data_IF_581166118054
#
_entry.id   IF_581166118054
#
_cell.length_a   1.000
_cell.length_b   1.000
_cell.length_c   1.000
_cell.angle_alpha   90.00
_cell.angle_beta   90.00
_cell.angle_gamma   90.00
#
_symmetry.space_group_name_H-M   'P 1'
#
loop_
_entity.id
_entity.type
_entity.pdbx_description
1 polymer ?
#
# COMPACT_ATOMS: atom_id res chain seq x y z
N UNK A 1 12.07 -1.31 18.53
CA UNK A 1 11.78 -1.80 17.64
C UNK A 1 10.09 -2.40 17.43
N UNK A 2 9.89 -1.26 15.96
CA UNK A 2 8.70 -2.03 15.35
C UNK A 2 9.02 -3.27 14.98
N UNK A 3 8.64 -4.43 15.34
CA UNK A 3 8.84 -5.66 14.60
C UNK A 3 8.10 -5.29 13.69
N UNK A 4 7.82 -6.18 12.26
CA UNK A 4 6.84 -6.58 11.17
C UNK A 4 5.89 -6.41 11.91
N UNK A 5 5.23 -6.63 13.10
CA UNK A 5 4.06 -6.58 13.90
C UNK A 5 2.73 -5.04 13.77
N UNK A 6 4.00 -4.35 13.21
CA UNK A 6 2.73 -2.98 12.45
C UNK A 6 2.39 -3.31 10.49
N UNK A 7 2.79 -4.25 10.25
CA UNK A 7 2.17 -4.36 9.01
C UNK A 7 1.28 -5.08 8.86
N UNK A 8 0.53 -4.93 7.99
CA UNK A 8 -1.05 -5.41 8.18
C UNK A 8 -1.09 -5.91 6.62
N UNK A 9 -0.89 -7.40 5.93
CA UNK A 9 -1.71 -7.27 4.71
C UNK A 9 -2.99 -8.05 4.94
N UNK A 10 -4.18 -7.25 4.09
CA UNK A 10 -5.38 -7.75 3.40
C UNK A 10 -5.19 -8.79 2.06
N UNK A 11 -6.10 -9.96 2.65
CA UNK A 11 -6.14 -11.23 1.49
C UNK A 11 -7.28 -11.96 1.60
N UNK A 12 -7.58 -12.81 0.92
CA UNK A 12 -8.75 -13.79 0.69
C UNK A 12 -10.04 -13.07 -0.43
N UNK A 13 -9.50 -12.58 -1.50
CA UNK A 13 -10.32 -12.14 -1.89
C UNK A 13 -9.90 -11.65 -3.56
N UNK A 14 -10.46 -11.31 -4.12
CA UNK A 14 -10.25 -10.77 -5.23
C UNK A 14 -9.34 -9.53 -5.32
N UNK A 15 -8.32 -9.03 -5.98
CA UNK A 15 -7.42 -7.76 -6.23
C UNK A 15 -8.22 -6.46 -5.85
N UNK A 16 -9.31 -6.42 -7.04
CA UNK A 16 -9.82 -5.12 -6.92
C UNK A 16 -11.10 -5.21 -5.47
N UNK A 17 -11.18 -6.19 -5.37
CA UNK A 17 -12.10 -6.32 -4.05
C UNK A 17 -11.21 -5.61 -2.52
N UNK A 18 -10.36 -6.47 -2.54
CA UNK A 18 -9.06 -5.89 -1.65
C UNK A 18 -8.56 -4.65 -1.49
N UNK A 19 -8.56 -4.08 -2.31
CA UNK A 19 -8.46 -2.60 -2.86
C UNK A 19 -9.36 -1.63 -2.95
N UNK A 20 -10.52 -1.95 -3.09
CA UNK A 20 -11.47 -1.38 -2.95
C UNK A 20 -11.79 -1.13 -1.14
N UNK A 21 -11.95 -2.39 -0.40
CA UNK A 21 -11.74 -2.67 0.97
C UNK A 21 -10.72 -1.76 1.53
N UNK A 22 -9.60 -1.18 1.05
CA UNK A 22 -7.91 -0.98 1.76
C UNK A 22 -8.51 0.82 1.63
N UNK A 23 -9.07 1.24 0.48
CA UNK A 23 -9.10 2.65 -0.15
C UNK A 23 -10.48 2.91 1.03
N UNK A 24 -11.53 2.28 1.10
CA UNK A 24 -12.87 2.59 1.97
C UNK A 24 -12.12 2.17 3.63
N UNK A 25 -11.59 1.87 3.91
CA UNK A 25 -10.70 1.30 5.21
C UNK A 25 -9.85 2.99 5.57
N UNK A 26 -8.71 3.46 4.46
CA UNK A 26 -7.72 5.12 4.41
C UNK A 26 -9.27 5.63 4.90
N UNK A 27 -10.26 5.93 3.83
CA UNK A 27 -10.95 6.97 4.01
C UNK A 27 -11.49 6.97 5.16
N UNK A 28 -12.17 6.04 5.96
CA UNK A 28 -12.70 5.83 6.88
C UNK A 28 -11.87 6.58 8.63
N UNK A 29 -10.36 5.57 8.42
CA UNK A 29 -9.59 6.10 9.31
C UNK A 29 -9.29 7.63 8.97
N UNK A 30 -9.18 8.63 8.15
CA UNK A 30 -9.29 10.30 7.60
C UNK A 30 -10.29 10.64 8.49
N UNK A 31 -11.28 10.14 8.07
CA UNK A 31 -12.71 10.65 8.54
C UNK A 31 -12.74 11.00 10.27
N UNK A 32 -12.49 9.66 11.17
CA UNK A 32 -12.12 9.51 12.39
C UNK A 32 -10.91 10.51 12.95
N UNK A 33 -9.90 11.77 11.86
CA UNK A 33 -9.12 12.22 12.45
C UNK A 33 -7.63 11.52 11.98
N UNK A 34 -7.12 10.30 11.74
CA UNK A 34 -6.29 9.56 11.59
C UNK A 34 -5.17 10.20 10.45
N UNK A 35 -3.94 10.97 10.45
CA UNK A 35 -3.08 11.06 9.21
C UNK A 35 -2.80 9.87 8.49
N UNK A 36 -3.53 9.48 7.13
CA UNK A 36 -3.52 8.79 6.80
C UNK A 36 -2.66 9.01 5.17
N UNK A 37 -1.80 8.78 5.03
CA UNK A 37 -0.90 8.65 4.12
C UNK A 37 -0.74 7.48 3.05
N UNK A 38 0.18 7.68 1.69
CA UNK A 38 0.61 6.47 0.58
C UNK A 38 -0.56 6.90 -0.26
N UNK A 39 -0.87 5.93 -1.11
CA UNK A 39 -1.38 5.29 -2.29
C UNK A 39 -2.45 4.41 -2.04
N UNK A 40 -3.71 4.84 -2.73
CA UNK A 40 -4.87 4.03 -3.36
C UNK A 40 -4.77 3.62 -4.88
N UNK A 41 -5.20 2.56 -5.05
CA UNK A 41 -4.71 2.17 -7.17
C UNK A 41 -6.58 2.29 -7.41
N UNK A 42 -6.17 3.06 -8.48
CA UNK A 42 -7.63 3.66 -9.14
C UNK A 42 -7.19 2.62 -10.52
N UNK A 43 -8.87 2.02 -11.24
CA UNK A 43 -8.28 1.28 -12.57
C UNK A 43 -9.01 2.34 -13.55
N UNK A 44 -8.27 1.82 -14.55
CA UNK A 44 -8.34 2.83 -16.15
C UNK A 44 -9.24 2.60 -16.28
N UNK A 45 -10.97 2.17 -16.31
CA UNK A 45 -11.87 1.40 -17.37
C UNK A 45 -12.05 2.04 -18.21
N UNK A 46 -10.42 0.78 -19.04
CA UNK A 46 -10.87 0.75 -20.35
C UNK A 46 -11.35 -0.46 -20.65
N UNK A 47 -11.97 -0.74 -21.97
CA UNK A 47 -12.48 -1.98 -22.02
C UNK A 47 -11.24 -2.73 -22.83
N UNK A 48 -11.46 -4.25 -22.78
CA UNK A 48 -11.06 -5.49 -23.34
C UNK A 48 -9.33 -5.15 -23.00
N UNK A 49 -8.92 -4.89 -21.88
CA UNK A 49 -7.65 -4.46 -20.99
C UNK A 49 -7.71 -6.07 -20.38
N UNK A 50 -6.53 -6.55 -20.13
CA UNK A 50 -6.05 -7.57 -19.19
C UNK A 50 -5.54 -7.40 -18.02
N UNK A 51 -5.13 -5.72 -17.92
CA UNK A 51 -4.83 -5.60 -16.31
C UNK A 51 -5.92 -4.11 -15.98
N UNK A 52 -6.21 -4.22 -15.06
CA UNK A 52 -7.57 -2.72 -14.40
C UNK A 52 -6.33 -2.05 -13.80
N UNK A 53 -5.41 -1.75 -13.71
CA UNK A 53 -4.80 -1.25 -13.12
C UNK A 53 -4.28 0.64 -13.80
N UNK A 54 -4.72 1.36 -13.37
CA UNK A 54 -4.69 2.60 -13.76
C UNK A 54 -3.95 3.74 -13.72
N UNK A 55 -4.21 4.34 -12.38
CA UNK A 55 -3.21 5.69 -11.51
C UNK A 55 -3.27 4.34 -10.03
N UNK A 56 -2.07 5.41 -9.49
CA UNK A 56 -2.17 5.52 -8.21
C UNK A 56 -2.55 7.18 -7.72
N UNK A 57 -3.64 7.31 -6.70
CA UNK A 57 -4.03 8.40 -5.68
C UNK A 57 -2.97 8.53 -4.96
N UNK A 58 -2.53 9.52 -4.63
CA UNK A 58 -1.85 9.64 -3.34
C UNK A 58 -2.68 10.35 -2.37
N UNK A 59 -3.13 9.76 -1.47
CA UNK A 59 -4.63 9.80 -0.53
C UNK A 59 -4.09 11.26 0.41
N UNK A 60 -3.41 11.91 0.97
CA UNK A 60 -3.04 13.49 1.51
C UNK A 60 -3.87 14.07 0.30
N UNK A 61 -2.97 14.34 -0.67
CA UNK A 61 -2.84 15.05 -2.02
C UNK A 61 -4.34 14.94 -3.31
N UNK A 62 -4.56 13.92 -2.87
CA UNK A 62 -5.51 13.79 -4.08
C UNK A 62 -4.70 13.64 -5.58
N UNK A 63 -3.68 13.50 -5.61
CA UNK A 63 -2.91 13.81 -6.92
C UNK A 63 -2.30 12.35 -7.50
N UNK A 64 -2.72 12.20 -9.07
CA UNK A 64 -3.07 11.17 -9.47
C UNK A 64 -1.71 10.68 -9.89
N UNK A 65 -1.20 9.37 -10.21
CA UNK A 65 0.54 9.61 -11.13
C UNK A 65 -0.13 8.04 -11.63
N UNK A 66 0.62 8.07 -13.04
CA UNK A 66 0.06 6.36 -13.80
C UNK A 66 0.60 5.64 -13.56
N UNK A 67 -0.27 4.62 -13.99
CA UNK A 67 0.39 3.14 -13.55
C UNK A 67 0.28 2.48 -14.80
N UNK A 68 -0.41 2.46 -15.79
CA UNK A 68 -0.44 1.95 -16.82
C UNK A 68 0.14 2.70 -18.27
N UNK A 69 0.81 1.89 -18.72
CA UNK A 69 1.00 2.69 -20.22
C UNK A 69 0.13 1.70 -21.65
N UNK A 70 -0.25 2.25 -22.13
CA UNK A 70 -1.01 1.94 -23.38
C UNK A 70 -0.49 0.65 -24.30
N UNK A 71 1.15 1.15 -24.69
CA UNK A 71 2.16 0.71 -24.94
C UNK A 71 3.28 0.14 -24.44
N UNK A 72 3.41 -1.50 -24.47
CA UNK A 72 4.41 -1.56 -23.56
C UNK A 72 6.08 -1.24 -23.33
N UNK A 73 6.89 -0.96 -22.66
CA UNK A 73 8.18 -0.68 -23.29
C UNK A 73 8.91 -1.83 -23.87
N UNK A 74 9.78 -1.15 -24.48
CA UNK A 74 10.19 -2.54 -25.38
C UNK A 74 11.09 -2.96 -24.97
N UNK A 75 10.97 -4.75 -25.61
CA UNK A 75 10.64 -5.92 -24.59
C UNK A 75 10.66 -6.18 -23.47
N UNK A 76 9.62 -5.89 -22.60
CA UNK A 76 8.43 -5.72 -21.97
C UNK A 76 7.10 -6.37 -22.40
N UNK A 77 6.45 -7.20 -21.94
CA UNK A 77 4.92 -7.87 -22.15
C UNK A 77 3.84 -7.03 -21.18
N UNK A 78 4.75 -6.08 -19.75
CA UNK A 78 3.74 -5.63 -18.92
C UNK A 78 3.70 -4.07 -19.07
N UNK A 79 2.42 -3.50 -19.05
CA UNK A 79 1.86 -2.53 -19.52
C UNK A 79 1.98 -1.85 -17.97
N UNK A 80 2.38 -2.01 -16.82
CA UNK A 80 3.24 -1.26 -16.28
C UNK A 80 3.91 0.18 -15.82
N UNK A 81 3.82 1.54 -15.89
CA UNK A 81 4.39 2.26 -15.74
C UNK A 81 4.86 2.64 -14.64
N UNK A 82 6.51 2.47 -14.79
CA UNK A 82 7.27 2.68 -13.34
C UNK A 82 7.47 3.89 -13.31
N UNK A 83 7.66 4.93 -14.53
CA UNK A 83 8.01 6.55 -13.79
C UNK A 83 6.93 6.76 -13.19
N UNK A 84 5.78 6.55 -13.58
CA UNK A 84 4.60 6.78 -12.83
C UNK A 84 4.50 6.59 -11.03
N UNK A 85 4.82 5.30 -11.24
CA UNK A 85 4.70 4.79 -9.61
C UNK A 85 6.31 5.26 -9.07
N UNK A 86 7.41 5.59 -9.67
CA UNK A 86 8.58 6.46 -8.85
C UNK A 86 7.92 7.36 -8.64
N UNK A 87 7.43 8.15 -9.16
CA UNK A 87 7.03 9.69 -9.29
C UNK A 87 5.52 9.81 -8.17
N UNK A 88 4.65 8.83 -7.96
CA UNK A 88 4.13 8.44 -6.85
C UNK A 88 4.87 8.10 -5.48
N UNK A 89 5.71 7.35 -5.97
CA UNK A 89 6.83 7.16 -4.76
C UNK A 89 7.38 8.61 -3.87
N UNK A 90 8.26 9.32 -4.82
CA UNK A 90 8.53 10.83 -4.50
C UNK A 90 7.57 11.43 -4.05
N UNK A 91 6.12 11.33 -3.99
CA UNK A 91 5.12 12.46 -3.70
C UNK A 91 4.98 12.11 -1.85
N UNK A 92 4.99 10.41 -2.04
CA UNK A 92 4.31 9.84 -0.37
C UNK A 92 5.83 9.87 0.78
N UNK A 93 6.88 9.76 -0.18
CA UNK A 93 8.43 9.76 1.26
C UNK A 93 8.10 10.58 2.03
N UNK A 94 8.11 12.04 1.73
CA UNK A 94 7.61 13.33 2.77
C UNK A 94 6.93 13.46 3.61
N UNK A 95 5.79 12.59 3.29
CA UNK A 95 4.89 12.27 4.27
C UNK A 95 4.92 11.38 5.72
N UNK A 96 5.69 10.47 5.36
CA UNK A 96 5.73 9.25 6.18
C UNK A 96 6.16 9.75 7.62
N UNK A 97 7.00 10.29 7.55
CA UNK A 97 7.52 11.05 9.15
C UNK A 97 5.93 11.65 10.27
N UNK A 98 4.95 12.23 9.81
CA UNK A 98 3.88 12.96 10.22
C UNK A 98 2.88 11.82 10.27
N UNK A 99 2.75 10.84 9.83
CA UNK A 99 1.75 10.06 9.01
C UNK A 99 1.39 9.27 10.58
N UNK A 100 0.55 8.75 10.87
CA UNK A 100 -0.42 7.41 11.86
C UNK A 100 -0.51 6.15 11.09
N UNK A 101 -0.70 6.27 9.79
CA UNK A 101 -0.84 4.92 8.61
C UNK A 101 -0.31 5.09 7.64
N UNK A 102 0.82 4.47 6.32
CA UNK A 102 0.71 4.31 5.73
C UNK A 102 0.18 3.30 4.60
N UNK A 103 -0.09 3.48 3.65
CA UNK A 103 -1.01 2.80 3.16
C UNK A 103 -0.43 2.69 1.52
N UNK A 104 -0.23 1.09 1.39
CA UNK A 104 0.36 0.97 0.08
C UNK A 104 -0.79 0.23 -1.08
N UNK A 105 -0.86 0.23 -2.04
CA UNK A 105 -1.56 -0.67 -3.07
C UNK A 105 -1.15 -1.93 -3.09
N UNK A 106 -0.29 -2.11 -3.33
CA UNK A 106 0.02 -3.52 -3.34
C UNK A 106 1.37 -3.92 -3.30
N UNK A 107 2.09 -4.80 -2.65
CA UNK A 107 3.39 -5.35 -3.23
C UNK A 107 3.42 -6.28 -4.30
N UNK A 108 4.11 -5.96 -5.32
CA UNK A 108 3.83 -6.70 -6.36
C UNK A 108 5.52 -6.67 -7.07
N UNK A 109 5.26 -6.90 -7.96
CA UNK A 109 6.82 -7.51 -9.05
C UNK A 109 7.66 -6.02 -8.83
N UNK A 110 7.35 -4.81 -8.96
CA UNK A 110 8.06 -3.71 -8.95
C UNK A 110 8.69 -3.83 -7.44
N UNK A 111 7.77 -3.67 -6.04
CA UNK A 111 8.39 -3.79 -4.77
C UNK A 111 9.25 -5.21 -4.57
N UNK A 112 9.08 -6.07 -5.45
CA UNK A 112 9.96 -7.49 -4.92
C UNK A 112 10.96 -7.24 -5.84
N UNK A 113 11.26 -6.57 -6.63
CA UNK A 113 12.59 -6.35 -7.06
C UNK A 113 13.39 -4.92 -6.98
N UNK A 114 12.57 -4.32 -5.35
CA UNK A 114 13.32 -3.21 -4.70
C UNK A 114 13.34 -2.12 -5.83
N UNK A 115 12.51 -1.71 -6.34
CA UNK A 115 11.36 -0.98 -6.98
C UNK A 115 10.18 -0.38 -6.75
N UNK A 116 9.76 0.79 -7.33
CA UNK A 116 8.36 1.20 -7.41
C UNK A 116 8.11 1.60 -5.91
N UNK A 117 7.20 1.09 -4.82
CA UNK A 117 6.87 1.64 -3.34
C UNK A 117 7.53 1.19 -2.65
N UNK A 118 8.91 0.29 -3.24
CA UNK A 118 9.45 -0.08 -2.20
C UNK A 118 10.34 0.57 -1.09
N UNK A 119 10.76 1.96 -1.71
CA UNK A 119 11.50 2.28 -0.34
C UNK A 119 10.29 3.60 0.43
N UNK A 120 8.92 3.49 0.15
CA UNK A 120 8.09 4.07 1.34
C UNK A 120 7.82 3.02 2.01
N UNK A 121 7.67 2.05 1.74
CA UNK A 121 7.43 0.02 2.83
C UNK A 121 9.19 0.44 3.56
N UNK A 122 10.05 0.60 2.46
CA UNK A 122 11.33 0.59 3.92
C UNK A 122 11.33 2.10 4.13
N UNK A 123 11.03 2.72 4.30
CA UNK A 123 11.04 4.27 5.29
C UNK A 123 9.85 3.76 6.34
N UNK A 124 8.77 3.57 5.87
CA UNK A 124 7.56 3.22 7.28
C UNK A 124 8.25 2.36 8.15
N UNK A 125 8.53 1.35 7.45
CA UNK A 125 9.58 0.27 8.74
C UNK A 125 10.48 0.98 9.23
N UNK A 126 11.21 1.45 8.61
CA UNK A 126 12.11 2.50 9.54
C UNK A 126 12.05 3.59 10.46
N UNK A 127 10.71 3.79 10.22
CA UNK A 127 10.33 5.07 11.12
C UNK A 127 9.42 4.60 11.76
N UNK A 128 9.15 3.28 12.25
CA UNK A 128 8.19 2.53 13.29
C UNK A 128 6.62 2.64 12.79
N UNK A 129 6.63 3.01 11.54
CA UNK A 129 4.63 3.29 11.10
C UNK A 129 4.17 2.11 10.44
N UNK A 130 2.62 2.20 11.32
CA UNK A 130 2.52 1.04 10.82
C UNK A 130 1.69 1.06 9.06
N UNK A 131 1.48 -0.06 8.54
CA UNK A 131 1.38 -0.17 6.87
C UNK A 131 0.80 -1.03 6.83
N UNK A 132 -0.66 -1.04 5.97
CA UNK A 132 -1.83 -1.00 5.10
C UNK A 132 -1.52 -1.47 3.88
N UNK A 133 -1.33 -2.89 3.26
CA UNK A 133 -1.22 -3.19 1.73
C UNK A 133 -1.63 -4.71 1.36
N UNK A 134 -1.80 -5.19 -0.07
CA UNK A 134 -1.83 -5.82 -0.28
C UNK A 134 -0.73 -6.77 -0.98
N UNK A 135 -0.83 -7.66 -1.25
CA UNK A 135 0.42 -8.55 -1.57
C UNK A 135 -0.33 -9.62 -2.85
N UNK A 136 0.13 -9.45 -3.71
CA UNK A 136 0.26 -10.05 -5.14
C UNK A 136 0.38 -11.72 -4.76
N UNK A 137 0.14 -12.73 -5.05
CA UNK A 137 0.17 -14.29 -4.71
C UNK A 137 1.59 -14.45 -5.41
N UNK A 138 1.47 -14.02 -6.65
CA UNK A 138 2.64 -14.41 -7.27
C UNK A 138 4.33 -13.94 -6.16
N UNK A 139 4.15 -13.00 -5.53
CA UNK A 139 5.22 -12.37 -4.49
C UNK A 139 5.20 -12.43 -2.89
N UNK A 140 3.88 -13.44 -2.83
CA UNK A 140 4.30 -13.94 -1.33
C UNK A 140 4.83 -14.22 -0.85
N UNK A 141 5.77 -15.00 -1.27
CA UNK A 141 6.78 -15.85 -0.46
C UNK A 141 8.33 -14.51 -0.22
N UNK A 142 8.36 -13.96 -1.17
CA UNK A 142 9.36 -12.71 -0.97
C UNK A 142 9.37 -11.63 -0.31
N UNK A 143 7.63 -11.14 -0.05
CA UNK A 143 7.40 -10.60 0.91
C UNK A 143 7.10 -10.82 2.38
N UNK A 144 6.74 -12.46 2.48
CA UNK A 144 6.71 -12.97 3.82
C UNK A 144 8.56 -13.12 4.56
N UNK A 145 9.56 -13.06 3.20
CA UNK A 145 10.89 -13.18 3.62
C UNK A 145 11.64 -11.95 4.43
N UNK A 146 10.42 -10.65 3.89
CA UNK A 146 11.01 -9.18 4.26
C UNK A 146 10.15 -9.34 5.48
N UNK A 147 8.95 -8.87 5.70
CA UNK A 147 8.01 -9.03 6.66
C UNK A 147 7.65 -10.52 7.32
N UNK A 148 7.59 -11.45 7.92
CA UNK A 148 7.67 -12.96 8.24
C UNK A 148 6.27 -12.74 9.56
N UNK A 149 6.66 -11.47 10.38
CA UNK A 149 5.69 -11.81 11.22
C UNK A 149 4.47 -10.37 10.88
N UNK A 150 4.17 -10.09 9.68
CA UNK A 150 2.99 -9.48 9.25
C UNK A 150 2.23 -9.89 9.67
N UNK A 151 1.15 -8.91 9.87
CA UNK A 151 -0.23 -9.79 10.30
C UNK A 151 -1.05 -10.02 9.22
N UNK A 152 -1.61 -11.06 8.67
CA UNK A 152 -2.73 -10.89 7.77
C UNK A 152 -3.77 -11.02 7.89
N UNK A 153 -4.73 -10.62 7.23
CA UNK A 153 -6.24 -10.52 7.79
C UNK A 153 -7.02 -10.55 6.40
N UNK A 154 -8.25 -11.59 6.78
CA UNK A 154 -8.82 -11.11 5.63
C UNK A 154 -9.66 -9.42 5.90
N UNK A 155 -10.63 -9.48 4.45
CA UNK A 155 -11.46 -8.49 4.43
C UNK A 155 -12.72 -8.19 5.62
N UNK A 156 -12.46 -7.76 6.45
CA UNK A 156 -13.05 -7.73 7.63
C UNK A 156 -12.69 -6.48 8.49
N UNK A 157 -14.30 -5.53 8.68
CA UNK A 157 -13.55 -4.40 9.19
C UNK A 157 -13.36 -4.48 10.87
N UNK A 158 -13.49 -5.50 11.30
CA UNK A 158 -13.62 -5.55 12.86
C UNK A 158 -12.57 -6.26 13.44
N UNK A 159 -11.50 -7.19 12.55
CA UNK A 159 -10.54 -7.77 12.31
C UNK A 159 -9.67 -6.44 12.45
N UNK A 160 -9.74 -5.80 10.83
CA UNK A 160 -8.83 -4.78 10.94
C UNK A 160 -9.08 -3.73 11.98
N UNK A 161 -10.00 -3.21 12.55
CA UNK A 161 -10.24 -1.97 13.51
C UNK A 161 -9.31 -2.65 14.96
N UNK A 162 -9.57 -4.15 15.46
CA UNK A 162 -8.43 -4.44 16.28
C UNK A 162 -7.14 -4.13 15.97
N UNK A 163 -6.66 -4.80 15.10
CA UNK A 163 -5.35 -4.71 14.42
C UNK A 163 -4.82 -2.94 14.84
N UNK A 164 -5.67 -2.10 13.60
CA UNK A 164 -5.67 -0.63 14.01
C UNK A 164 -5.80 -0.26 15.38
N UNK A 165 -6.86 -0.25 16.25
CA UNK A 165 -6.19 -0.23 17.99
C UNK A 165 -5.31 -0.39 18.61
N UNK A 166 -4.47 -2.07 18.05
CA UNK A 166 -3.08 -2.69 18.65
C UNK A 166 -2.38 -1.64 18.34
N UNK A 167 -1.85 -1.20 17.19
CA UNK A 167 -0.49 -0.86 16.39
C UNK A 167 -0.73 0.99 17.23
N UNK A 168 -1.96 1.50 16.89
CA UNK A 168 -1.62 3.21 17.01
C UNK A 168 -1.60 3.16 18.77
N UNK A 169 -2.69 2.10 19.61
CA UNK A 169 -1.90 2.44 21.03
C UNK A 169 -0.57 2.13 21.51
N UNK A 170 -0.05 1.25 20.59
CA UNK A 170 1.22 0.64 20.83
C UNK A 170 2.26 2.41 20.47
N UNK A 171 1.90 2.44 19.74
CA UNK A 171 2.70 3.89 19.21
C UNK A 171 2.28 5.47 20.64
N UNK A 172 1.42 5.35 21.02
CA UNK A 172 0.94 6.35 21.83
C UNK A 172 1.90 6.28 23.13
N UNK A 173 1.78 4.84 23.71
CA UNK A 173 2.42 4.68 24.55
C UNK A 173 4.28 4.68 24.77
N UNK A 174 4.57 4.66 23.53
CA UNK A 174 6.09 4.69 23.38
C UNK A 174 6.76 6.41 22.91
N UNK A 175 5.68 6.84 23.18
CA UNK A 175 6.00 8.31 22.71
C UNK A 175 5.69 9.01 24.23
N UNK A 176 5.56 8.41 25.29
CA UNK A 176 4.98 8.82 26.76
C UNK A 176 6.66 8.38 27.23
#
# INVERSE_FOLDING_TARGET
MAGAAGICVVSGAESSAIQGFVAATAASLRAAGANVVGVIGEEHGLPDRTCGAGFLRDIASGARFSMYREVPEPGRTCHIDADGVEAACAAVLPQIAASDLVVLNKFGKLEAAGQGLWPVLAEAVAADKPVLLAVSGRHADAFRAFAPDAAVLPMDEAALGRWWDAVHHAEAAGRA
#
